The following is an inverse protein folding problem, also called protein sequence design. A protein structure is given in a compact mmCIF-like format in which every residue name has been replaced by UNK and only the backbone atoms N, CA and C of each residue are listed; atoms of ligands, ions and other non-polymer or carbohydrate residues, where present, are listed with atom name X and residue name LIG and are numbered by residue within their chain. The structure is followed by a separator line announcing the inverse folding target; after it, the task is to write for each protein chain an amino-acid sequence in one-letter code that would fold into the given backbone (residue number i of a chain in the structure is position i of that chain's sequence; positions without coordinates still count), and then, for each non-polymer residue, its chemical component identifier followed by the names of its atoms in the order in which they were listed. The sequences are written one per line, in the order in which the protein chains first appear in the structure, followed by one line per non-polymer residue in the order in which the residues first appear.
data_IF_998146214242
#
_entry.id   IF_998146214242
#
_cell.length_a   1.000
_cell.length_b   1.000
_cell.length_c   1.000
_cell.angle_alpha   90.00
_cell.angle_beta   90.00
_cell.angle_gamma   90.00
#
_symmetry.space_group_name_H-M   'P 1'
#
loop_
_entity.id
_entity.type
_entity.pdbx_description
1 polymer ?
#
# COMPACT_ATOMS: atom_id res chain seq x y z
N UNK A 1 64.83 -0.59 18.76
CA UNK A 1 64.84 -0.15 16.91
C UNK A 1 64.25 -1.20 16.36
N UNK A 2 63.46 -1.05 15.84
CA UNK A 2 62.43 -1.96 14.63
C UNK A 2 61.63 -3.43 14.78
N UNK A 3 61.11 -3.65 15.55
CA UNK A 3 60.01 -4.27 14.84
C UNK A 3 59.96 -4.76 13.52
N UNK A 4 60.22 -6.13 13.14
CA UNK A 4 59.95 -6.41 11.74
C UNK A 4 58.69 -7.61 11.72
N UNK A 5 57.05 -6.88 11.00
CA UNK A 5 56.40 -8.02 10.63
C UNK A 5 55.71 -7.88 9.81
N UNK A 6 55.65 -9.60 9.04
CA UNK A 6 55.17 -9.23 8.12
C UNK A 6 54.07 -10.83 8.47
N UNK A 7 52.75 -10.50 8.29
CA UNK A 7 51.82 -10.81 7.08
C UNK A 7 51.72 -12.53 6.96
N UNK A 8 49.98 -13.03 7.36
CA UNK A 8 49.74 -13.87 7.23
C UNK A 8 48.65 -13.66 5.80
N UNK A 9 48.91 -13.63 4.73
CA UNK A 9 47.46 -13.20 3.48
C UNK A 9 47.60 -14.43 2.39
N UNK A 10 46.78 -14.92 2.98
CA UNK A 10 46.16 -16.32 2.18
C UNK A 10 44.61 -16.86 2.99
N UNK A 11 43.75 -16.65 1.87
CA UNK A 11 42.50 -17.85 1.70
C UNK A 11 40.94 -17.53 2.14
N UNK A 12 40.72 -16.32 1.62
CA UNK A 12 39.27 -16.64 1.37
C UNK A 12 39.05 -15.59 0.46
N UNK A 13 39.44 -16.75 -0.93
CA UNK A 13 38.37 -16.33 -2.14
C UNK A 13 38.64 -17.14 -3.19
N UNK A 14 37.64 -18.08 -2.91
CA UNK A 14 36.90 -19.71 -3.81
C UNK A 14 35.70 -19.69 -3.22
N UNK A 15 34.61 -19.26 -4.20
CA UNK A 15 33.40 -19.14 -3.96
C UNK A 15 32.32 -18.77 -4.89
N UNK A 16 32.93 -18.45 -6.16
CA UNK A 16 32.11 -18.05 -7.21
C UNK A 16 32.69 -19.04 -8.32
N UNK A 17 32.25 -20.61 -8.60
CA UNK A 17 31.47 -20.63 -9.73
C UNK A 17 31.19 -22.30 -9.78
N UNK A 18 29.86 -22.47 -11.20
CA UNK A 18 29.27 -23.60 -11.76
C UNK A 18 28.31 -24.26 -10.60
N UNK A 19 26.90 -24.22 -10.68
CA UNK A 19 26.83 -25.58 -11.75
C UNK A 19 24.88 -24.94 -12.30
N UNK A 20 26.06 -25.19 -13.65
CA UNK A 20 24.92 -25.19 -15.18
C UNK A 20 24.69 -26.64 -15.22
N UNK A 21 23.58 -27.21 -15.50
CA UNK A 21 23.15 -28.30 -16.35
C UNK A 21 22.58 -29.47 -14.97
N UNK A 22 21.17 -29.62 -14.76
CA UNK A 22 20.50 -31.00 -15.69
C UNK A 22 19.37 -31.49 -14.68
N UNK A 23 18.25 -30.86 -15.47
CA UNK A 23 17.06 -31.47 -15.41
C UNK A 23 16.53 -31.85 -16.48
N UNK A 24 16.73 -32.71 -17.58
CA UNK A 24 15.65 -33.49 -18.47
C UNK A 24 14.77 -34.03 -17.93
N UNK A 25 13.71 -33.44 -17.58
CA UNK A 25 12.47 -34.07 -17.50
C UNK A 25 11.62 -34.09 -18.71
N UNK A 26 11.22 -35.39 -19.03
CA UNK A 26 10.56 -36.28 -20.17
C UNK A 26 9.36 -34.98 -19.95
N UNK A 27 8.61 -34.21 -21.03
CA UNK A 27 7.61 -34.09 -21.61
C UNK A 27 6.45 -35.30 -21.89
N UNK A 28 5.83 -35.97 -20.74
CA UNK A 28 5.27 -36.56 -21.32
C UNK A 28 3.70 -35.84 -21.30
N UNK A 29 3.19 -35.49 -22.77
CA UNK A 29 2.19 -34.93 -23.40
C UNK A 29 1.01 -35.45 -22.86
N UNK A 30 0.00 -35.12 -21.43
CA UNK A 30 -1.33 -36.26 -21.76
C UNK A 30 -2.02 -34.74 -22.18
N UNK A 31 -2.85 -35.43 -23.28
CA UNK A 31 -3.78 -34.29 -23.53
C UNK A 31 -5.11 -33.96 -22.95
N UNK A 32 -5.26 -33.14 -22.56
CA UNK A 32 -7.00 -32.77 -21.77
C UNK A 32 -7.68 -34.30 -22.18
N UNK A 33 -8.06 -35.22 -21.58
CA UNK A 33 -9.16 -35.70 -21.83
C UNK A 33 -10.45 -34.95 -21.77
N UNK A 34 -11.32 -34.36 -22.93
CA UNK A 34 -12.04 -33.76 -23.14
C UNK A 34 -13.58 -34.48 -22.63
N UNK A 35 -14.21 -34.54 -21.24
CA UNK A 35 -15.47 -35.29 -20.99
C UNK A 35 -16.17 -35.22 -21.66
N UNK A 36 -16.93 -35.86 -22.00
CA UNK A 36 -17.90 -36.02 -22.78
C UNK A 36 -18.89 -35.53 -22.03
N UNK A 37 -19.53 -34.52 -22.14
CA UNK A 37 -20.51 -33.37 -22.18
C UNK A 37 -21.01 -32.46 -22.92
N UNK A 38 -20.77 -32.72 -24.11
CA UNK A 38 -21.28 -32.01 -25.18
C UNK A 38 -22.60 -31.92 -25.32
N UNK A 39 -22.96 -30.88 -24.63
CA UNK A 39 -24.44 -30.24 -25.11
C UNK A 39 -24.06 -29.82 -26.64
N UNK A 40 -24.99 -30.08 -27.54
CA UNK A 40 -24.80 -29.97 -28.89
C UNK A 40 -24.98 -28.16 -28.60
N UNK A 41 -23.76 -27.92 -29.52
CA UNK A 41 -23.57 -25.96 -29.74
C UNK A 41 -24.75 -25.65 -30.46
N UNK A 42 -25.45 -25.07 -29.63
CA UNK A 42 -27.02 -24.40 -30.14
C UNK A 42 -26.54 -23.40 -31.18
N UNK A 43 -26.35 -23.97 -32.12
CA UNK A 43 -26.26 -22.73 -33.44
C UNK A 43 -27.52 -21.45 -33.29
N UNK A 44 -26.92 -20.74 -32.70
CA UNK A 44 -27.81 -19.25 -32.96
C UNK A 44 -28.14 -18.80 -34.51
N UNK A 45 -29.19 -18.92 -34.77
CA UNK A 45 -29.53 -18.65 -36.10
C UNK A 45 -29.74 -17.22 -36.00
N UNK A 46 -28.73 -16.75 -36.80
CA UNK A 46 -28.51 -15.08 -37.16
C UNK A 46 -29.19 -14.98 -38.21
N UNK A 47 -30.12 -14.91 -38.76
CA UNK A 47 -31.27 -15.07 -39.51
C UNK A 47 -31.75 -13.82 -39.50
N UNK A 48 -30.73 -12.51 -40.26
CA UNK A 48 -30.93 -11.62 -40.59
C UNK A 48 -31.92 -10.83 -41.53
N UNK A 49 -32.49 -12.06 -41.83
CA UNK A 49 -33.23 -11.34 -42.82
C UNK A 49 -34.76 -10.67 -42.11
N UNK A 50 -34.81 -11.53 -40.86
CA UNK A 50 -36.17 -11.19 -40.21
C UNK A 50 -36.27 -9.81 -39.57
N UNK A 51 -35.08 -8.88 -39.29
CA UNK A 51 -34.93 -7.14 -38.77
C UNK A 51 -35.79 -7.09 -40.58
N UNK A 52 -36.71 -6.01 -39.55
CA UNK A 52 -37.29 -5.28 -40.53
C UNK A 52 -36.29 -4.00 -40.60
N UNK A 53 -35.62 -3.46 -41.57
CA UNK A 53 -35.07 -2.22 -41.77
C UNK A 53 -35.89 -1.52 -42.35
N UNK A 54 -36.78 -2.02 -42.92
CA UNK A 54 -37.98 -0.97 -43.87
C UNK A 54 -38.32 0.33 -42.81
N UNK A 55 -38.73 0.09 -41.16
CA UNK A 55 -38.69 0.88 -40.51
C UNK A 55 -37.18 2.54 -40.22
N UNK A 56 -37.30 2.58 -41.39
CA UNK A 56 -35.74 3.84 -41.48
C UNK A 56 -36.22 4.99 -40.67
N UNK A 57 -35.19 4.65 -39.18
CA UNK A 57 -35.37 5.28 -38.22
C UNK A 57 -33.66 5.24 -38.13
N UNK A 58 -32.73 5.50 -39.12
CA UNK A 58 -31.59 5.80 -39.10
C UNK A 58 -31.50 7.45 -39.08
N UNK A 59 -30.59 7.62 -38.23
CA UNK A 59 -30.13 9.33 -38.04
C UNK A 59 -30.64 10.45 -37.28
N UNK A 60 -30.82 10.18 -36.28
CA UNK A 60 -31.40 11.20 -34.75
C UNK A 60 -32.40 10.86 -33.78
N UNK A 61 -32.60 10.19 -33.67
CA UNK A 61 -34.11 9.54 -33.25
C UNK A 61 -33.79 10.24 -31.99
N UNK A 62 -34.39 11.51 -31.93
CA UNK A 62 -34.69 12.44 -30.81
C UNK A 62 -35.68 11.21 -29.76
N UNK A 63 -35.07 11.16 -28.98
CA UNK A 63 -35.72 10.44 -27.65
C UNK A 63 -36.93 11.83 -27.63
N UNK A 64 -37.93 11.95 -27.70
CA UNK A 64 -39.13 12.86 -26.79
C UNK A 64 -39.30 11.75 -26.09
N UNK A 65 -38.94 11.87 -24.73
CA UNK A 65 -39.55 12.18 -23.51
C UNK A 65 -40.54 13.22 -23.74
N UNK A 66 -41.66 13.12 -23.05
CA UNK A 66 -42.89 14.24 -22.88
C UNK A 66 -42.20 16.07 -21.74
N UNK A 67 -40.64 15.32 -21.38
CA UNK A 67 -40.38 15.96 -20.72
C UNK A 67 -39.00 16.91 -20.59
N UNK A 68 -38.20 16.58 -22.46
CA UNK A 68 -37.30 17.16 -22.84
C UNK A 68 -36.26 16.19 -23.56
N UNK A 69 -35.85 16.65 -24.90
CA UNK A 69 -35.07 15.57 -25.47
C UNK A 69 -33.40 15.88 -24.98
N UNK A 70 -33.14 14.36 -24.60
CA UNK A 70 -31.28 14.43 -24.43
C UNK A 70 -31.17 14.36 -25.39
N UNK A 71 -29.92 15.12 -25.40
CA UNK A 71 -28.71 14.96 -26.60
C UNK A 71 -28.01 13.23 -26.81
N UNK A 72 -28.51 12.88 -27.85
CA UNK A 72 -27.45 11.85 -28.14
C UNK A 72 -25.70 11.58 -28.28
N UNK A 73 -24.67 10.67 -28.50
CA UNK A 73 -23.86 10.79 -28.99
C UNK A 73 -22.67 11.73 -28.49
N UNK A 74 -21.87 12.48 -28.98
CA UNK A 74 -20.76 13.21 -28.16
C UNK A 74 -21.37 14.21 -27.60
N UNK A 75 -22.41 14.59 -27.67
CA UNK A 75 -22.86 15.98 -27.09
C UNK A 75 -22.99 15.67 -25.87
N UNK A 76 -23.84 14.50 -25.86
CA UNK A 76 -24.28 13.90 -24.43
C UNK A 76 -23.47 13.74 -23.35
N UNK A 77 -22.21 12.84 -23.98
CA UNK A 77 -20.98 12.74 -23.22
C UNK A 77 -20.68 13.77 -22.52
N UNK A 78 -19.99 15.19 -23.32
CA UNK A 78 -19.20 16.35 -22.89
C UNK A 78 -20.27 16.77 -21.99
N UNK A 79 -21.83 16.57 -21.94
CA UNK A 79 -22.48 17.14 -20.98
C UNK A 79 -22.78 16.40 -19.94
N UNK A 80 -22.34 15.08 -19.61
CA UNK A 80 -22.30 14.47 -18.58
C UNK A 80 -20.74 14.58 -17.53
N UNK A 81 -19.84 15.28 -18.38
CA UNK A 81 -18.39 15.03 -18.11
C UNK A 81 -18.48 17.00 -17.47
N UNK A 82 -18.83 17.29 -18.07
CA UNK A 82 -18.80 19.06 -18.20
C UNK A 82 -19.07 19.51 -16.56
N UNK A 83 -18.41 20.16 -15.90
CA UNK A 83 -18.55 20.76 -14.20
C UNK A 83 -19.60 21.79 -14.34
N UNK A 84 -19.92 22.18 -15.43
CA UNK A 84 -20.81 23.45 -16.35
C UNK A 84 -22.61 23.62 -15.98
N UNK A 85 -23.03 24.11 -15.63
CA UNK A 85 -24.63 24.74 -15.74
C UNK A 85 -24.94 24.54 -17.41
N UNK A 86 -24.73 23.21 -17.82
CA UNK A 86 -25.20 22.51 -18.93
C UNK A 86 -26.58 22.64 -19.14
N UNK A 87 -27.05 22.98 -20.87
CA UNK A 87 -27.92 23.15 -20.92
C UNK A 87 -29.37 21.92 -20.94
N UNK A 88 -28.39 20.85 -19.92
CA UNK A 88 -29.34 19.30 -20.18
C UNK A 88 -30.00 19.33 -19.26
N UNK A 89 -31.79 19.24 -19.17
CA UNK A 89 -32.80 19.11 -18.23
C UNK A 89 -32.89 18.26 -17.40
N UNK A 90 -31.16 17.63 -16.66
CA UNK A 90 -30.83 16.97 -15.82
C UNK A 90 -30.82 17.55 -14.22
N UNK A 91 -31.12 16.49 -13.36
CA UNK A 91 -31.03 16.83 -12.25
C UNK A 91 -29.77 17.17 -11.65
N UNK A 92 -29.17 17.59 -10.72
CA UNK A 92 -27.41 17.80 -10.42
C UNK A 92 -27.52 16.32 -9.85
N UNK A 93 -28.42 15.60 -9.00
CA UNK A 93 -28.17 14.20 -8.74
C UNK A 93 -28.09 13.47 -9.87
N UNK A 94 -28.10 13.87 -10.60
CA UNK A 94 -28.70 12.52 -12.26
C UNK A 94 -27.38 12.70 -12.96
N UNK A 95 -26.52 13.84 -12.89
CA UNK A 95 -25.51 14.27 -13.36
C UNK A 95 -23.97 13.75 -12.45
N UNK A 96 -24.24 14.05 -11.09
CA UNK A 96 -23.56 13.58 -10.25
C UNK A 96 -23.22 11.95 -10.63
N UNK A 97 -24.24 11.18 -10.61
CA UNK A 97 -24.44 9.50 -10.97
C UNK A 97 -23.86 9.19 -12.22
N UNK A 98 -24.31 10.24 -13.45
CA UNK A 98 -24.06 9.20 -14.60
C UNK A 98 -22.39 9.91 -14.73
N UNK A 99 -21.67 10.66 -14.11
CA UNK A 99 -20.27 11.26 -14.06
C UNK A 99 -19.56 10.33 -13.00
N UNK A 100 -19.95 9.73 -12.08
CA UNK A 100 -19.60 8.57 -11.48
C UNK A 100 -19.78 6.92 -12.26
N UNK A 101 -20.50 7.30 -12.70
CA UNK A 101 -20.56 5.63 -13.48
C UNK A 101 -19.74 5.99 -15.21
N UNK A 102 -20.12 6.96 -15.88
CA UNK A 102 -18.72 7.45 -16.79
C UNK A 102 -17.74 8.44 -17.01
N UNK A 103 -16.89 7.76 -15.51
CA UNK A 103 -15.47 8.43 -15.05
C UNK A 103 -14.46 8.21 -16.88
N UNK A 104 -13.76 9.41 -17.07
CA UNK A 104 -13.35 9.73 -18.33
C UNK A 104 -12.34 8.91 -18.57
N UNK A 105 -11.82 8.46 -17.15
CA UNK A 105 -10.28 7.12 -17.09
C UNK A 105 -10.51 6.12 -17.39
N UNK A 106 -12.43 5.21 -16.90
CA UNK A 106 -12.46 4.13 -16.83
C UNK A 106 -13.27 3.60 -18.05
N UNK A 107 -14.25 4.22 -18.63
CA UNK A 107 -15.44 4.24 -19.26
C UNK A 107 -14.65 4.02 -20.52
N UNK A 108 -14.81 2.64 -21.94
CA UNK A 108 -14.11 2.66 -22.63
C UNK A 108 -15.12 3.43 -23.59
N UNK A 109 -16.53 3.25 -23.34
CA UNK A 109 -17.84 4.32 -23.98
C UNK A 109 -17.60 5.55 -24.35
N UNK A 110 -16.33 6.09 -23.52
CA UNK A 110 -16.25 7.44 -24.55
C UNK A 110 -15.31 7.21 -26.06
N UNK A 111 -14.96 6.10 -26.44
CA UNK A 111 -14.68 6.19 -27.93
C UNK A 111 -15.82 5.80 -28.82
N UNK A 112 -17.06 5.56 -28.12
CA UNK A 112 -18.48 5.44 -29.14
C UNK A 112 -18.46 6.47 -29.88
N UNK A 113 -18.17 8.00 -29.21
CA UNK A 113 -18.29 9.44 -30.13
C UNK A 113 -19.56 9.34 -30.23
N UNK A 114 -20.13 9.51 -31.21
CA UNK A 114 -21.81 10.06 -32.17
C UNK A 114 -22.79 8.70 -31.30
N UNK A 115 -22.06 7.37 -31.38
CA UNK A 115 -22.70 6.22 -31.53
C UNK A 115 -22.99 6.28 -30.05
N UNK A 116 -22.50 6.83 -29.33
CA UNK A 116 -23.34 6.83 -27.41
C UNK A 116 -24.98 7.17 -27.34
N UNK A 117 -25.19 5.69 -26.87
CA UNK A 117 -26.65 6.05 -26.35
C UNK A 117 -26.55 5.95 -25.30
N UNK A 118 -27.27 7.66 -24.16
CA UNK A 118 -27.61 7.60 -22.83
C UNK A 118 -28.34 6.22 -22.32
N UNK A 119 -28.28 6.26 -20.67
CA UNK A 119 -29.27 5.34 -20.37
C UNK A 119 -30.63 5.58 -20.33
N UNK A 120 -31.62 4.69 -20.24
CA UNK A 120 -33.01 5.10 -20.02
C UNK A 120 -33.14 6.68 -18.91
N UNK A 121 -33.94 7.11 -19.09
CA UNK A 121 -34.22 7.84 -18.48
C UNK A 121 -35.66 7.82 -17.18
N UNK A 122 -35.86 6.68 -17.57
CA UNK A 122 -37.00 6.28 -16.97
C UNK A 122 -36.91 6.17 -15.13
N UNK A 123 -37.50 6.85 -14.35
CA UNK A 123 -37.03 6.97 -13.17
C UNK A 123 -36.84 5.51 -12.14
N UNK A 124 -37.65 4.47 -12.52
CA UNK A 124 -37.12 2.65 -12.13
C UNK A 124 -35.90 2.32 -12.63
N UNK A 125 -35.14 2.54 -13.72
CA UNK A 125 -34.36 2.63 -14.13
C UNK A 125 -32.79 2.97 -13.46
N UNK A 126 -33.32 4.50 -12.93
CA UNK A 126 -31.94 5.39 -12.33
C UNK A 126 -32.25 4.88 -10.92
N UNK A 127 -33.35 4.74 -10.03
CA UNK A 127 -33.38 3.79 -8.85
C UNK A 127 -32.49 2.96 -8.66
N UNK A 128 -32.90 1.71 -10.17
CA UNK A 128 -31.77 0.68 -10.31
C UNK A 128 -30.49 1.23 -9.73
N UNK A 129 -30.02 2.22 -10.80
CA UNK A 129 -28.82 2.30 -11.09
C UNK A 129 -28.39 3.13 -10.37
N UNK A 130 -28.90 3.88 -9.20
CA UNK A 130 -28.49 4.82 -8.07
C UNK A 130 -28.26 3.24 -7.01
N UNK A 131 -29.10 2.02 -6.46
CA UNK A 131 -28.75 1.22 -5.84
C UNK A 131 -27.52 0.32 -6.14
N UNK A 132 -27.39 -0.04 -7.34
CA UNK A 132 -25.80 -0.36 -7.56
C UNK A 132 -24.81 0.16 -7.73
N UNK A 133 -24.92 1.62 -7.73
CA UNK A 133 -23.55 2.95 -7.58
C UNK A 133 -23.21 2.72 -6.14
N UNK A 134 -24.51 2.48 -5.19
CA UNK A 134 -24.49 2.65 -4.00
C UNK A 134 -23.63 1.44 -3.16
N UNK A 135 -24.28 0.24 -4.16
CA UNK A 135 -23.62 -1.29 -3.08
C UNK A 135 -22.02 -1.07 -3.54
N UNK A 136 -21.92 -0.58 -5.27
CA UNK A 136 -20.25 -0.86 -5.39
C UNK A 136 -19.44 0.63 -4.62
N UNK A 137 -20.07 1.37 -3.90
CA UNK A 137 -19.21 2.81 -3.06
C UNK A 137 -18.96 1.80 -1.98
N UNK A 138 -20.03 1.25 -1.18
CA UNK A 138 -20.02 0.13 -0.10
C UNK A 138 -18.92 -1.00 -0.18
N UNK A 139 -18.96 -1.70 -1.39
CA UNK A 139 -17.59 -2.75 -1.44
C UNK A 139 -16.41 -1.73 -2.01
N UNK A 140 -16.25 -0.70 -2.15
CA UNK A 140 -15.27 0.30 -2.44
C UNK A 140 -14.76 0.60 -1.03
N UNK A 141 -15.96 1.13 0.09
CA UNK A 141 -15.39 1.36 1.05
C UNK A 141 -14.75 0.23 2.12
N UNK A 142 -15.51 -1.20 1.97
CA UNK A 142 -14.57 -2.45 2.57
C UNK A 142 -13.72 -2.56 2.17
N UNK A 143 -13.34 -2.44 0.87
CA UNK A 143 -11.89 -2.45 0.43
C UNK A 143 -10.40 -1.73 1.13
N UNK A 144 -11.14 -0.54 0.56
CA UNK A 144 -10.12 0.65 2.02
C UNK A 144 -10.19 0.45 2.99
N UNK A 145 -11.27 0.08 3.91
CA UNK A 145 -11.42 -0.89 5.79
C UNK A 145 -10.46 -1.86 5.44
N UNK A 146 -10.31 -3.03 4.58
CA UNK A 146 -9.80 -3.91 5.17
C UNK A 146 -8.44 -3.50 4.56
N UNK A 147 -7.90 -2.83 3.59
CA UNK A 147 -6.95 -2.90 3.47
C UNK A 147 -5.67 -2.46 4.31
N UNK A 148 -6.63 -1.00 5.04
CA UNK A 148 -6.27 -0.20 6.13
C UNK A 148 -5.52 -0.81 7.42
N UNK A 149 -6.37 -2.42 7.28
CA UNK A 149 -6.74 -2.99 8.66
C UNK A 149 -5.21 -3.42 8.92
N UNK A 150 -4.87 -3.81 10.35
CA UNK A 150 -3.73 -4.14 11.06
C UNK A 150 -3.45 -5.94 10.01
N UNK A 151 -4.86 -6.72 9.73
CA UNK A 151 -4.86 -7.90 9.31
C UNK A 151 -4.72 -8.06 7.85
N UNK A 152 -4.51 -7.02 7.50
CA UNK A 152 -4.16 -7.12 5.69
C UNK A 152 -2.77 -7.62 5.34
N UNK A 153 -2.90 -8.98 4.39
CA UNK A 153 -1.80 -9.50 4.00
C UNK A 153 -1.68 -9.34 2.71
N UNK A 154 -0.43 -8.53 2.29
CA UNK A 154 -0.12 -8.32 0.58
C UNK A 154 -0.14 -9.79 -0.16
N UNK A 155 0.11 -10.76 0.76
CA UNK A 155 -0.09 -12.53 0.41
C UNK A 155 -1.08 -13.04 0.18
N UNK A 156 -1.84 -12.55 1.16
CA UNK A 156 -3.07 -13.36 1.21
C UNK A 156 -4.40 -11.77 1.38
N UNK A 157 -4.53 -11.37 0.22
CA UNK A 157 -5.36 -9.70 0.27
C UNK A 157 -6.89 -10.04 0.41
N UNK A 158 -7.50 -11.73 0.48
CA UNK A 158 -8.78 -12.37 0.78
C UNK A 158 -9.80 -11.78 -0.35
N UNK A 159 -10.74 -12.41 0.14
CA UNK A 159 -12.49 -12.29 -1.06
C UNK A 159 -12.59 -10.88 -1.65
N UNK A 160 -12.51 -9.81 -0.97
CA UNK A 160 -12.35 -8.09 -1.57
C UNK A 160 -11.42 -7.76 -3.04
N UNK A 161 -10.44 -8.61 -2.88
CA UNK A 161 -9.86 -8.04 -3.68
C UNK A 161 -9.47 -10.02 -4.63
N UNK A 162 -10.07 -10.13 -5.44
CA UNK A 162 -10.30 -11.61 -6.12
C UNK A 162 -9.00 -11.16 -7.39
N UNK A 163 -9.26 -10.05 -7.94
CA UNK A 163 -7.80 -9.68 -8.66
C UNK A 163 -6.69 -10.49 -8.42
N UNK A 164 -6.28 -10.20 -7.05
CA UNK A 164 -5.08 -10.14 -6.74
C UNK A 164 -4.72 -11.55 -6.06
N UNK A 165 -6.01 -12.06 -5.86
CA UNK A 165 -5.46 -13.45 -5.87
C UNK A 165 -4.47 -14.31 -6.63
N UNK A 166 -3.03 -14.66 -6.27
CA UNK A 166 -2.77 -15.35 -7.14
C UNK A 166 -3.30 -16.47 -7.82
N UNK A 167 -3.51 -16.65 -8.94
CA UNK A 167 -4.32 -17.58 -9.89
C UNK A 167 -3.63 -18.86 -10.07
N UNK A 168 -2.50 -18.79 -9.51
CA UNK A 168 -1.12 -19.65 -9.35
C UNK A 168 -0.39 -19.89 -8.42
N UNK A 169 -1.08 -20.37 -6.93
CA UNK A 169 -0.88 -20.37 -5.88
C UNK A 169 -0.10 -21.80 -6.06
N UNK A 170 1.64 -21.85 -6.66
CA UNK A 170 1.85 -22.92 -6.67
C UNK A 170 2.86 -23.12 -5.59
N UNK A 171 2.26 -24.12 -4.72
CA UNK A 171 2.53 -24.37 -3.79
C UNK A 171 4.30 -24.76 -3.41
N UNK A 172 4.13 -23.46 -2.65
CA UNK A 172 5.56 -23.04 -2.21
C UNK A 172 5.42 -23.50 -0.56
N UNK A 173 5.88 -24.87 -0.20
CA UNK A 173 5.54 -25.30 1.19
C UNK A 173 6.37 -24.93 1.91
N UNK A 174 7.87 -24.34 1.76
CA UNK A 174 8.67 -24.43 2.78
C UNK A 174 9.34 -22.54 2.37
N UNK A 175 9.11 -21.84 2.16
CA UNK A 175 8.71 -20.22 2.78
C UNK A 175 8.80 -20.18 3.51
N UNK A 176 9.18 -20.15 5.12
CA UNK A 176 8.93 -19.64 6.41
C UNK A 176 8.10 -18.55 6.40
N UNK A 177 6.64 -19.11 6.81
CA UNK A 177 5.79 -17.80 7.29
C UNK A 177 6.48 -17.22 8.19
N UNK A 178 6.65 -15.71 7.29
CA UNK A 178 7.87 -14.08 8.41
C UNK A 178 6.09 -14.19 9.06
N UNK A 179 6.39 -14.41 10.45
CA UNK A 179 5.83 -14.15 11.64
C UNK A 179 5.19 -12.60 10.82
N UNK A 180 4.01 -12.15 10.99
CA UNK A 180 3.38 -10.94 10.81
C UNK A 180 3.31 -10.74 11.83
N UNK A 181 4.42 -10.32 12.20
CA UNK A 181 4.26 -8.97 13.64
C UNK A 181 3.26 -8.74 13.74
N UNK A 182 2.62 -8.35 15.27
CA UNK A 182 1.40 -7.28 15.50
C UNK A 182 1.86 -6.22 15.35
N UNK A 183 1.54 -5.52 13.43
CA UNK A 183 1.78 -4.34 13.52
C UNK A 183 1.41 -3.40 14.40
N UNK A 184 1.77 -1.95 15.00
CA UNK A 184 0.73 -1.31 15.60
C UNK A 184 0.93 0.24 15.11
N UNK A 185 -0.76 0.44 15.31
CA UNK A 185 -0.98 1.50 14.18
C UNK A 185 -0.53 2.87 15.09
N UNK A 186 0.01 3.97 14.10
CA UNK A 186 0.68 5.09 14.77
C UNK A 186 -0.21 6.54 14.10
N UNK A 187 -1.37 6.69 14.99
CA UNK A 187 -2.43 7.92 14.64
C UNK A 187 -1.79 9.14 14.29
N UNK A 188 -0.91 9.27 15.38
CA UNK A 188 0.27 11.16 15.15
C UNK A 188 0.73 11.13 14.07
N UNK A 189 1.52 10.41 13.78
CA UNK A 189 2.63 10.47 12.96
C UNK A 189 1.92 9.97 11.33
N UNK A 190 2.47 11.32 10.85
CA UNK A 190 1.98 11.64 9.35
C UNK A 190 3.21 11.97 8.67
N UNK A 191 3.70 10.49 7.94
CA UNK A 191 4.68 10.62 7.04
C UNK A 191 4.74 11.80 5.72
N UNK A 192 5.61 12.60 5.65
CA UNK A 192 5.87 13.58 4.16
C UNK A 192 5.88 13.23 3.18
N UNK A 193 5.45 13.28 1.75
CA UNK A 193 5.26 12.86 0.59
C UNK A 193 6.76 12.38 0.60
N UNK A 194 7.94 13.43 0.89
CA UNK A 194 9.92 13.00 0.40
C UNK A 194 9.35 12.22 1.12
N UNK A 195 9.31 11.89 2.32
CA UNK A 195 10.28 10.69 2.60
C UNK A 195 9.43 9.16 2.46
N UNK A 196 8.03 9.36 1.80
CA UNK A 196 7.44 8.34 0.84
C UNK A 196 7.96 7.79 -0.42
N UNK A 197 9.26 9.05 -1.04
CA UNK A 197 9.40 8.85 -2.27
C UNK A 197 11.05 7.85 -2.04
N UNK A 198 11.71 8.36 -0.93
CA UNK A 198 12.71 7.77 -0.50
C UNK A 198 12.58 6.28 0.37
N UNK A 199 11.17 5.72 0.55
CA UNK A 199 10.42 4.54 1.20
C UNK A 199 10.46 3.33 0.17
N UNK A 200 10.60 2.03 0.11
CA UNK A 200 11.00 1.12 -0.35
C UNK A 200 9.53 0.58 -0.09
N UNK A 201 8.69 0.57 -1.42
CA UNK A 201 7.68 0.03 -1.84
C UNK A 201 7.90 -1.53 -2.25
N UNK A 202 6.59 -1.88 -1.51
CA UNK A 202 6.72 -3.47 -1.07
C UNK A 202 5.60 -3.69 -1.42
N UNK A 203 4.40 -3.12 -1.33
CA UNK A 203 3.35 -3.82 -2.50
C UNK A 203 2.50 -2.14 -3.51
N UNK A 204 2.22 -3.09 -4.38
CA UNK A 204 1.39 -2.05 -5.42
C UNK A 204 0.46 -2.47 -6.47
N UNK A 205 -0.97 -2.23 -6.37
CA UNK A 205 -1.94 -2.95 -7.10
C UNK A 205 -2.77 -1.74 -7.06
N UNK A 206 -3.56 -2.34 -8.73
CA UNK A 206 -4.58 -1.92 -9.00
C UNK A 206 -5.99 -2.89 -8.79
N UNK A 207 -7.41 -1.98 -8.26
CA UNK A 207 -8.35 -2.71 -8.41
C UNK A 207 -9.27 -2.63 -9.69
N UNK A 208 -9.99 -3.26 -10.48
CA UNK A 208 -11.02 -3.14 -11.21
C UNK A 208 -11.58 -1.18 -11.22
N UNK A 209 -12.12 -0.85 -10.28
CA UNK A 209 -12.20 0.34 -10.92
C UNK A 209 -11.44 1.81 -10.66
N UNK A 210 -10.35 1.08 -10.60
CA UNK A 210 -8.80 1.86 -10.96
C UNK A 210 -8.05 2.42 -9.71
N UNK A 211 -8.80 1.98 -8.54
CA UNK A 211 -7.49 2.56 -7.13
C UNK A 211 -6.81 1.37 -7.08
N UNK A 212 -5.82 2.30 -6.61
CA UNK A 212 -4.54 1.93 -6.32
C UNK A 212 -4.21 2.11 -4.96
N UNK A 213 -3.43 0.86 -4.27
CA UNK A 213 -3.04 0.56 -3.42
C UNK A 213 -2.10 0.46 -2.63
N UNK A 214 -0.68 0.98 -2.05
CA UNK A 214 0.60 0.57 -1.87
C UNK A 214 0.79 0.64 -0.92
N UNK A 215 2.06 -0.15 -0.19
CA UNK A 215 2.67 -0.07 0.88
C UNK A 215 4.13 -0.15 0.74
N UNK A 216 4.36 1.29 1.04
CA UNK A 216 5.59 1.32 1.62
C UNK A 216 6.42 0.78 3.29
N UNK A 217 7.90 0.81 3.02
CA UNK A 217 8.43 0.23 4.28
C UNK A 217 9.65 1.25 4.05
N UNK A 218 9.86 1.98 5.06
CA UNK A 218 11.28 2.28 6.12
C UNK A 218 11.59 2.27 7.67
N UNK A 219 12.41 1.33 7.48
CA UNK A 219 13.05 0.78 8.80
C UNK A 219 12.18 -0.17 8.75
N UNK A 220 11.71 -0.17 10.30
CA UNK A 220 10.23 -0.39 10.94
C UNK A 220 8.79 -0.22 10.77
N UNK A 221 8.66 1.04 9.86
CA UNK A 221 7.54 1.67 9.47
C UNK A 221 7.40 1.25 7.99
N UNK A 222 5.66 0.81 8.61
CA UNK A 222 5.25 0.71 7.10
C UNK A 222 3.71 1.67 6.88
N UNK A 223 3.81 2.28 5.69
CA UNK A 223 2.79 3.29 5.23
C UNK A 223 1.75 2.63 4.20
N UNK A 224 0.76 2.68 4.29
CA UNK A 224 -0.72 2.16 3.48
C UNK A 224 -0.93 3.48 2.87
N UNK A 225 -1.04 3.63 1.33
CA UNK A 225 -1.59 4.65 1.18
C UNK A 225 -2.58 4.11 -0.18
N UNK A 226 -3.86 5.34 -0.50
CA UNK A 226 -4.86 4.69 -1.32
C UNK A 226 -4.71 6.15 -2.42
N UNK A 227 -5.10 5.47 -3.46
CA UNK A 227 -5.18 6.74 -5.10
C UNK A 227 -5.80 6.16 -5.61
N UNK A 228 -7.05 7.11 -5.95
CA UNK A 228 -8.46 7.30 -6.61
C UNK A 228 -7.70 7.28 -7.95
N UNK A 229 -8.53 7.32 -8.76
CA UNK A 229 -8.40 7.46 -10.29
C UNK A 229 -7.72 8.87 -10.85
N UNK A 230 -8.42 9.90 -10.47
CA UNK A 230 -8.48 10.88 -10.60
C UNK A 230 -7.43 11.76 -9.19
N UNK A 231 -7.25 11.08 -8.28
CA UNK A 231 -7.11 11.61 -7.02
C UNK A 231 -5.84 11.55 -6.85
N UNK A 232 -5.33 12.23 -5.77
CA UNK A 232 -3.96 12.10 -5.30
C UNK A 232 -4.18 11.08 -4.47
N UNK A 233 -2.52 10.77 -3.82
CA UNK A 233 -2.01 9.67 -3.62
C UNK A 233 -2.61 10.02 -2.08
N UNK A 234 -3.10 9.53 -0.95
CA UNK A 234 -3.89 10.47 0.10
C UNK A 234 -2.86 8.50 1.27
N UNK A 235 -2.21 9.03 2.18
CA UNK A 235 -2.30 8.37 3.03
C UNK A 235 -3.37 7.56 4.13
N UNK A 236 -3.55 6.32 4.03
CA UNK A 236 -4.65 5.75 5.02
C UNK A 236 -4.53 5.56 6.42
N UNK A 237 -2.63 4.79 6.09
CA UNK A 237 -2.56 4.43 7.70
C UNK A 237 -1.29 3.99 7.72
N UNK A 238 -0.75 4.47 9.17
CA UNK A 238 0.73 4.04 9.11
C UNK A 238 0.96 3.03 10.22
N UNK A 239 1.61 2.11 10.31
CA UNK A 239 2.06 0.98 11.55
C UNK A 239 3.31 1.06 11.52
N UNK A 240 3.70 0.49 12.84
CA UNK A 240 5.06 0.35 13.15
C UNK A 240 5.07 -1.35 13.39
N UNK A 241 6.36 -2.14 12.72
CA UNK A 241 6.38 -3.60 12.75
C UNK A 241 7.28 -3.54 14.39
N UNK A 242 7.04 -4.02 14.83
CA UNK A 242 7.78 -4.52 16.54
C UNK A 242 8.77 -4.92 15.90
N UNK A 243 10.11 -4.57 16.62
CA UNK A 243 11.43 -4.81 16.52
C UNK A 243 11.31 -6.11 17.14
N UNK A 244 11.91 -7.05 16.26
CA UNK A 244 12.10 -8.32 17.14
C UNK A 244 13.36 -7.91 18.09
N UNK A 245 12.07 -8.03 19.76
CA UNK A 245 12.98 -8.03 20.41
C UNK A 245 14.48 -8.99 20.79
N UNK A 246 15.60 -8.54 20.58
CA UNK A 246 16.27 -9.78 20.45
C UNK A 246 16.50 -10.14 22.05
N UNK A 247 15.77 -10.98 22.67
CA UNK A 247 16.19 -11.64 23.65
C UNK A 247 17.01 -12.39 23.65
N UNK A 248 18.36 -11.51 24.08
CA UNK A 248 19.85 -11.93 24.45
C UNK A 248 19.64 -12.87 25.50
N UNK A 249 19.56 -14.03 25.42
CA UNK A 249 19.83 -15.17 26.80
C UNK A 249 20.18 -14.47 27.89
N UNK A 250 19.82 -14.20 28.99
CA UNK A 250 20.27 -13.62 30.26
C UNK A 250 21.12 -13.87 30.83
N UNK A 251 22.32 -12.41 30.12
CA UNK A 251 23.34 -13.09 31.44
C UNK A 251 22.96 -12.66 32.55
N UNK A 252 23.46 -13.67 33.45
CA UNK A 252 23.43 -12.80 35.35
C UNK A 252 24.48 -11.86 35.45
N UNK A 253 25.10 -11.48 34.81
CA UNK A 253 25.65 -9.89 35.18
C UNK A 253 24.82 -9.03 35.41
N UNK A 254 25.52 -8.18 36.73
CA UNK A 254 24.82 -6.89 37.13
C UNK A 254 24.63 -6.13 36.11
N UNK A 255 23.49 -5.43 35.85
CA UNK A 255 23.27 -4.71 34.53
C UNK A 255 23.96 -3.40 34.35
N UNK A 256 24.68 -2.76 35.58
CA UNK A 256 25.09 -1.84 35.67
C UNK A 256 26.33 -1.50 35.38
N UNK A 257 27.37 -2.61 35.10
CA UNK A 257 28.63 -2.78 34.82
C UNK A 257 28.90 -2.54 33.19
N UNK A 258 27.69 -1.86 32.50
CA UNK A 258 27.84 -1.89 30.50
C UNK A 258 28.35 -1.22 30.10
N UNK A 259 29.64 -1.19 29.28
CA UNK A 259 30.22 -0.37 28.71
C UNK A 259 29.49 0.21 27.21
N UNK A 260 29.47 1.60 27.35
CA UNK A 260 28.25 1.85 26.13
C UNK A 260 29.43 2.17 24.61
N UNK A 261 29.28 1.57 23.92
CA UNK A 261 29.73 1.56 22.55
C UNK A 261 29.66 2.78 21.47
N UNK A 262 28.58 2.84 21.26
CA UNK A 262 27.79 4.23 21.04
C UNK A 262 26.77 5.48 21.38
N UNK A 263 27.03 6.32 20.97
CA UNK A 263 26.08 7.57 21.47
C UNK A 263 25.91 8.19 20.07
N UNK A 264 24.50 7.77 20.06
CA UNK A 264 23.72 9.22 19.20
C UNK A 264 23.05 10.19 19.50
N UNK A 265 22.92 11.19 19.18
CA UNK A 265 21.74 12.28 19.63
C UNK A 265 21.16 12.89 18.35
N UNK A 266 20.23 12.81 18.34
CA UNK A 266 18.69 12.80 17.67
C UNK A 266 17.79 13.97 17.65
N UNK A 267 17.49 14.72 17.10
CA UNK A 267 16.51 15.73 17.37
C UNK A 267 15.39 15.37 16.28
N UNK A 268 13.76 15.17 17.27
CA UNK A 268 12.41 15.06 16.55
C UNK A 268 11.98 16.41 16.66
N UNK A 269 11.45 17.10 15.42
CA UNK A 269 10.40 17.96 15.19
C UNK A 269 9.16 17.29 15.52
N UNK A 270 8.67 18.05 16.52
CA UNK A 270 7.23 17.67 17.03
C UNK A 270 6.05 18.86 16.63
N UNK A 271 5.77 17.98 15.97
CA UNK A 271 4.71 18.61 14.94
C UNK A 271 3.71 19.52 15.65
N UNK A 272 3.21 20.57 15.56
CA UNK A 272 2.84 21.76 16.03
C UNK A 272 2.86 22.29 17.23
N UNK A 273 4.50 22.25 17.62
CA UNK A 273 4.64 23.24 18.82
C UNK A 273 6.22 23.38 17.88
N UNK A 274 6.48 25.17 18.83
CA UNK A 274 7.68 25.83 18.77
C UNK A 274 8.88 25.32 19.38
N UNK A 275 9.20 23.72 19.28
CA UNK A 275 10.36 23.54 19.95
C UNK A 275 11.31 22.15 19.44
N UNK A 276 12.31 22.09 19.54
CA UNK A 276 12.79 20.66 18.81
C UNK A 276 13.09 19.72 20.61
N UNK A 277 12.32 18.42 20.10
CA UNK A 277 13.08 17.42 21.18
C UNK A 277 14.15 16.95 21.05
N UNK A 278 15.47 16.55 21.76
CA UNK A 278 16.32 16.00 21.65
C UNK A 278 16.41 14.51 22.78
N UNK A 279 17.35 13.83 21.91
CA UNK A 279 17.16 12.76 22.93
C UNK A 279 18.18 11.90 22.61
N UNK A 280 18.80 11.02 23.67
CA UNK A 280 20.53 10.63 23.13
C UNK A 280 20.21 9.35 23.27
N UNK A 281 20.57 8.24 22.35
CA UNK A 281 20.47 7.23 21.98
C UNK A 281 21.77 6.25 22.73
N UNK A 282 21.76 5.20 23.89
CA UNK A 282 22.94 4.51 24.21
C UNK A 282 23.01 3.63 24.03
N UNK A 283 23.90 2.86 23.35
CA UNK A 283 23.80 1.55 22.76
C UNK A 283 24.98 1.05 23.08
N UNK A 284 25.00 0.04 24.01
CA UNK A 284 25.90 -0.69 24.71
C UNK A 284 26.61 -2.24 24.21
N UNK A 285 27.68 -2.33 24.84
CA UNK A 285 28.30 -3.81 24.27
C UNK A 285 27.90 -4.78 24.07
N UNK A 286 26.30 -5.13 24.77
CA UNK A 286 25.90 -6.95 24.42
C UNK A 286 24.31 -6.67 23.52
N UNK A 287 24.84 -4.74 22.89
CA UNK A 287 23.39 -4.60 22.29
C UNK A 287 22.46 -3.93 22.60
N UNK A 288 22.12 -3.95 23.32
CA UNK A 288 21.19 -3.02 24.29
C UNK A 288 20.95 -1.78 24.36
N UNK A 289 19.79 -0.89 24.35
CA UNK A 289 19.57 0.37 23.69
C UNK A 289 18.94 0.81 24.89
N UNK A 290 19.19 2.25 25.16
CA UNK A 290 19.31 2.87 26.28
C UNK A 290 19.07 4.77 25.31
N UNK A 291 17.40 5.20 25.78
CA UNK A 291 17.51 6.74 25.58
C UNK A 291 17.52 7.32 26.92
N UNK A 292 17.96 8.64 26.66
CA UNK A 292 18.11 9.64 27.13
C UNK A 292 17.14 10.95 26.81
N UNK A 293 16.72 11.49 27.19
CA UNK A 293 15.61 12.39 27.12
C UNK A 293 15.15 13.14 27.98
N UNK A 294 15.38 14.66 28.05
CA UNK A 294 15.19 15.49 28.84
C UNK A 294 13.83 16.43 28.61
N UNK A 295 13.25 16.42 29.70
CA UNK A 295 11.79 16.46 29.73
C UNK A 295 11.86 18.36 29.87
N UNK A 296 10.47 18.79 29.54
CA UNK A 296 10.26 20.14 29.50
C UNK A 296 10.26 20.63 30.93
N UNK A 297 9.97 19.84 31.71
CA UNK A 297 10.21 20.74 33.38
C UNK A 297 11.90 20.13 33.97
N UNK A 298 12.66 20.15 32.50
CA UNK A 298 14.26 19.77 33.04
C UNK A 298 14.47 18.73 33.30
N UNK A 299 13.55 17.67 33.59
CA UNK A 299 13.55 16.21 34.10
C UNK A 299 14.30 15.38 33.30
N UNK A 300 15.59 14.50 33.23
CA UNK A 300 16.40 13.55 32.37
C UNK A 300 15.28 12.40 32.43
N UNK A 301 14.89 11.78 31.69
CA UNK A 301 14.14 9.94 31.45
C UNK A 301 15.34 9.72 30.91
N UNK A 302 15.69 8.76 31.99
CA UNK A 302 16.80 7.26 30.85
C UNK A 302 15.60 5.75 30.56
N UNK A 303 15.00 5.83 29.30
CA UNK A 303 14.58 4.69 28.91
C UNK A 303 15.36 3.70 28.51
N UNK A 304 14.94 2.16 28.92
CA UNK A 304 16.02 0.81 27.96
C UNK A 304 14.81 0.04 27.60
N UNK A 305 15.47 0.13 25.92
CA UNK A 305 14.51 -0.64 24.90
C UNK A 305 13.22 -0.02 24.57
N UNK A 306 13.13 1.25 24.43
CA UNK A 306 11.50 1.48 24.11
C UNK A 306 10.87 1.16 23.05
N UNK A 307 9.82 1.34 22.99
CA UNK A 307 9.21 1.01 22.30
C UNK A 307 8.87 1.39 21.43
N UNK A 308 8.55 1.31 19.98
CA UNK A 308 9.00 2.31 19.12
C UNK A 308 10.00 2.82 18.49
N UNK A 309 11.42 3.02 18.98
CA UNK A 309 12.54 3.57 19.04
C UNK A 309 12.99 3.64 17.48
N UNK A 310 12.75 2.27 17.13
CA UNK A 310 12.98 2.66 15.60
C UNK A 310 12.14 3.55 14.62
N UNK A 311 10.88 3.19 14.83
CA UNK A 311 9.77 4.40 14.30
C UNK A 311 10.53 5.58 14.33
N UNK A 312 10.69 5.99 16.20
CA UNK A 312 10.79 7.31 16.00
C UNK A 312 12.70 8.39 15.45
N UNK A 313 13.68 7.12 15.77
CA UNK A 313 14.77 7.48 14.89
C UNK A 313 14.43 7.50 13.05
N UNK A 314 13.11 7.07 12.75
CA UNK A 314 13.34 7.59 11.10
C UNK A 314 12.95 8.79 11.04
N UNK A 315 12.45 9.35 12.41
CA UNK A 315 11.75 10.50 11.97
C UNK A 315 12.83 11.75 12.67
N UNK A 316 13.41 10.99 13.18
CA UNK A 316 14.46 12.27 13.85
C UNK A 316 15.72 12.81 13.03
N UNK A 317 16.01 13.53 12.78
CA UNK A 317 17.64 14.10 12.53
C UNK A 317 18.47 13.90 13.25
N UNK A 318 19.86 13.48 12.85
CA UNK A 318 20.68 12.63 13.80
C UNK A 318 21.57 13.75 13.41
N UNK A 319 22.09 14.60 14.92
CA UNK A 319 22.97 15.69 15.32
C UNK A 319 24.46 15.23 15.23
N UNK A 320 24.30 14.19 16.01
CA UNK A 320 25.80 13.71 16.26
C UNK A 320 25.21 12.18 16.61
N UNK A 321 26.89 11.20 16.32
CA UNK A 321 26.97 10.33 15.88
C UNK A 321 28.57 9.48 16.77
N UNK A 322 28.83 8.90 17.89
CA UNK A 322 30.11 8.49 18.19
C UNK A 322 30.18 7.07 18.72
N UNK A 323 31.25 6.77 18.24
CA UNK A 323 31.57 5.10 18.32
C UNK A 323 32.81 5.23 19.66
N UNK A 324 32.40 4.54 20.93
CA UNK A 324 33.03 4.71 22.00
C UNK A 324 34.24 3.19 21.31
N UNK A 325 35.65 3.46 21.50
CA UNK A 325 36.36 2.32 21.19
C UNK A 325 36.69 1.66 22.81
N UNK A 326 36.77 2.90 23.77
CA UNK A 326 36.97 2.64 25.11
C UNK A 326 36.08 2.23 25.89
N UNK A 327 36.37 1.87 26.98
CA UNK A 327 35.64 1.22 27.74
C UNK A 327 34.99 2.40 29.32
N UNK A 328 35.47 3.83 28.79
CA UNK A 328 35.34 4.48 29.64
C UNK A 328 34.70 5.04 30.19
N UNK A 329 32.93 5.37 29.47
CA UNK A 329 31.88 5.40 29.44
C UNK A 329 31.12 4.08 30.25
N UNK A 330 30.23 4.00 31.28
CA UNK A 330 29.79 3.11 31.86
C UNK A 330 27.92 3.13 32.12
N UNK A 331 27.27 2.87 31.96
CA UNK A 331 25.93 3.00 31.92
C UNK A 331 25.24 3.08 33.10
N UNK A 332 26.19 2.80 34.23
CA UNK A 332 25.65 3.31 35.45
C UNK A 332 26.31 4.83 35.86
N UNK A 333 26.78 5.47 35.01
CA UNK A 333 27.73 7.01 35.06
C UNK A 333 26.78 7.79 34.59
N UNK A 334 25.62 7.31 33.69
CA UNK A 334 24.76 7.99 33.05
C UNK A 334 23.55 7.63 33.93
N UNK A 335 23.43 6.34 34.41
CA UNK A 335 21.98 6.54 35.55
C UNK A 335 22.28 7.18 36.75
N UNK A 336 23.21 7.70 37.32
CA UNK A 336 23.15 8.32 37.82
C UNK A 336 23.09 9.75 38.19
N UNK A 337 22.99 10.31 36.68
CA UNK A 337 22.59 11.67 35.95
C UNK A 337 21.23 12.20 36.42
N UNK A 338 20.23 10.79 36.49
CA UNK A 338 18.84 10.81 36.50
C UNK A 338 18.40 10.88 38.36
N UNK A 339 19.69 11.02 39.38
CA UNK A 339 19.54 11.68 40.93
C UNK A 339 19.56 12.76 40.68
#
# INVERSE_FOLDING_TARGET
GAVLAAVPGAGVARAIRSRRQALKLRATRRGPRVLEGAGLPQGVDLNLDSFDLDGGLLAGRHIQSPEGCIPAGKACLAEILSAGEGKLCLKEDERHLLRSIFNPRMSDRLDEGDRFTPPDPKPSYVEKLRALVQAEDAVRQQRREHFLAKTFSPAKPGPLFPAWASRFELVREDAAAESEGALEPLMDYKPSRESLRSAKLIFDRVTEDGTRFRIYTSGSVQVRTIQEVTGEETIGMVFAAPTPTRTSPLSALPEDCEAIVQVVTETQEVLGKVGHHYYTQLKTKKGKVFITEMRRDGSIVCEENPNGLEARNSLAKVLFSQHLTDASAMLKDVKALEA
#
